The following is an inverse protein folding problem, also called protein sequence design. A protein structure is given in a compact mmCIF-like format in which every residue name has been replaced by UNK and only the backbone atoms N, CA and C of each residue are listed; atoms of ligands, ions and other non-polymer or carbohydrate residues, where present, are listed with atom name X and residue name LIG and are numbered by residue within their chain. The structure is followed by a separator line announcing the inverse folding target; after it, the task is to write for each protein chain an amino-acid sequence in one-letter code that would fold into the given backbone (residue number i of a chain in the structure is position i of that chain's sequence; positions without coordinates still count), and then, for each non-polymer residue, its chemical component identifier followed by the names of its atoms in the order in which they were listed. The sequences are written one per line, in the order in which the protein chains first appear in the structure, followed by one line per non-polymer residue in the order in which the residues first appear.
data_IF_631214537077
#
_entry.id   IF_631214537077
#
_cell.length_a   1.000
_cell.length_b   1.000
_cell.length_c   1.000
_cell.angle_alpha   90.00
_cell.angle_beta   90.00
_cell.angle_gamma   90.00
#
_symmetry.space_group_name_H-M   'P 1'
#
loop_
_entity.id
_entity.type
_entity.pdbx_description
1 polymer ?
#
# COMPACT_ATOMS: atom_id res chain seq x y z
N UNK A 1 35.08 3.54 12.39
CA UNK A 1 34.95 2.32 10.44
C UNK A 1 35.25 2.95 9.95
N UNK A 2 35.83 2.42 8.32
CA UNK A 2 36.64 2.57 7.65
C UNK A 2 36.18 3.80 7.02
N UNK A 3 36.79 5.08 6.60
CA UNK A 3 36.16 6.05 6.19
C UNK A 3 35.98 5.06 4.13
N UNK A 4 34.60 5.78 3.46
CA UNK A 4 34.03 4.91 2.84
C UNK A 4 35.22 5.99 1.58
N UNK A 5 35.28 4.79 0.81
CA UNK A 5 36.30 5.59 -0.20
C UNK A 5 35.33 5.69 -1.56
N UNK A 6 33.99 4.64 -1.82
CA UNK A 6 33.14 5.44 -3.17
C UNK A 6 31.82 5.39 -2.65
N UNK A 7 30.86 6.23 -3.35
CA UNK A 7 29.54 5.92 -3.10
C UNK A 7 28.84 4.25 -2.70
N UNK A 8 29.20 3.68 -3.32
CA UNK A 8 28.46 2.16 -2.60
C UNK A 8 28.95 1.47 -1.43
N UNK A 9 30.30 2.00 -0.76
CA UNK A 9 30.76 1.99 0.29
C UNK A 9 30.22 2.41 1.21
N UNK A 10 30.09 3.93 1.04
CA UNK A 10 29.22 4.73 2.09
C UNK A 10 27.43 4.29 2.34
N UNK A 11 27.09 4.08 0.54
CA UNK A 11 25.62 3.25 0.82
C UNK A 11 25.29 1.95 1.87
N UNK A 12 26.09 1.10 1.67
CA UNK A 12 26.53 -0.17 1.98
C UNK A 12 26.73 0.32 3.29
N UNK A 13 27.63 0.92 4.40
CA UNK A 13 27.63 1.32 5.37
C UNK A 13 26.03 1.85 6.04
N UNK A 14 25.64 2.78 5.46
CA UNK A 14 24.42 3.25 5.71
C UNK A 14 23.20 2.27 5.81
N UNK A 15 23.31 1.49 5.52
CA UNK A 15 22.33 0.46 5.31
C UNK A 15 22.63 -0.84 6.29
N UNK A 16 23.58 -0.90 6.70
CA UNK A 16 24.34 -1.47 7.91
C UNK A 16 23.88 -0.38 9.06
N UNK A 17 23.66 0.67 9.44
CA UNK A 17 23.35 1.12 10.28
C UNK A 17 22.20 1.36 10.49
N UNK A 18 21.07 1.50 9.18
CA UNK A 18 20.17 1.73 9.25
C UNK A 18 19.41 0.11 9.49
N UNK A 19 20.06 -0.60 9.69
CA UNK A 19 19.32 -2.48 9.84
C UNK A 19 18.52 -2.46 11.44
N UNK A 20 17.63 -3.20 11.55
CA UNK A 20 16.29 -2.83 12.18
C UNK A 20 15.24 -1.75 11.70
N UNK A 21 15.63 -0.81 10.74
CA UNK A 21 14.61 0.38 10.30
C UNK A 21 13.27 -0.16 9.82
N UNK A 22 12.42 0.47 9.74
CA UNK A 22 11.19 0.24 8.43
C UNK A 22 11.92 -0.05 6.53
N UNK A 23 11.89 -0.81 6.47
CA UNK A 23 12.19 -1.23 5.10
C UNK A 23 11.57 0.27 4.01
N UNK A 24 10.42 0.92 4.37
CA UNK A 24 10.59 2.01 3.07
C UNK A 24 11.34 3.17 4.30
N UNK A 25 11.66 3.70 4.73
CA UNK A 25 12.46 4.42 5.58
C UNK A 25 13.81 4.04 5.02
N UNK A 26 14.61 2.94 4.94
CA UNK A 26 15.88 2.89 4.69
C UNK A 26 15.75 3.15 2.59
N UNK A 27 14.64 2.52 2.05
CA UNK A 27 14.63 2.66 0.97
C UNK A 27 14.78 4.39 0.62
N UNK A 28 14.17 5.27 1.53
CA UNK A 28 14.32 6.37 1.09
C UNK A 28 15.38 7.31 1.33
N UNK A 29 16.02 6.72 2.61
CA UNK A 29 17.05 7.45 3.17
C UNK A 29 18.14 6.89 2.23
N UNK A 30 18.74 5.67 1.35
CA UNK A 30 19.66 5.14 0.52
C UNK A 30 19.20 6.16 -0.80
N UNK A 31 18.07 6.35 -1.62
CA UNK A 31 17.75 7.13 -2.60
C UNK A 31 18.38 8.54 -1.91
N UNK A 32 17.87 9.29 -1.19
CA UNK A 32 18.38 10.93 -1.26
C UNK A 32 19.86 11.12 -1.21
N UNK A 33 20.58 10.41 -0.03
CA UNK A 33 21.71 10.05 0.21
C UNK A 33 22.14 9.59 -1.43
N UNK A 34 22.33 8.91 -2.19
CA UNK A 34 22.89 8.17 -3.50
C UNK A 34 22.53 9.80 -4.07
N UNK A 35 21.31 10.07 -4.18
CA UNK A 35 20.94 11.55 -5.28
C UNK A 35 21.83 12.45 -4.70
N UNK A 36 22.28 12.95 -3.63
CA UNK A 36 23.02 13.86 -2.80
C UNK A 36 24.73 13.97 -3.40
N UNK A 37 25.16 12.48 -2.63
CA UNK A 37 26.59 12.24 -3.09
C UNK A 37 26.46 12.36 -4.60
N UNK A 38 25.76 11.87 -5.59
CA UNK A 38 26.60 12.01 -7.02
C UNK A 38 25.87 13.28 -7.73
N UNK A 39 25.35 14.29 -7.14
CA UNK A 39 25.30 15.29 -7.84
C UNK A 39 26.52 16.25 -6.99
N UNK A 40 27.13 16.24 -5.67
CA UNK A 40 28.09 16.65 -5.18
C UNK A 40 29.69 16.09 -5.92
N UNK A 41 29.58 14.94 -7.00
CA UNK A 41 30.58 14.48 -7.66
C UNK A 41 30.01 15.32 -8.98
N UNK A 42 29.09 15.37 -9.51
CA UNK A 42 29.25 16.57 -10.10
C UNK A 42 29.52 17.59 -10.71
N UNK A 43 28.91 18.29 -9.55
CA UNK A 43 29.22 19.67 -9.30
C UNK A 43 30.75 19.78 -9.35
N UNK A 44 31.82 18.95 -8.59
CA UNK A 44 33.24 18.94 -8.53
C UNK A 44 33.96 17.77 -8.96
N UNK A 45 34.18 17.89 -10.40
CA UNK A 45 34.55 17.08 -11.50
C UNK A 45 35.86 16.92 -11.45
N UNK A 46 36.85 17.80 -10.64
CA UNK A 46 38.31 17.91 -10.53
C UNK A 46 38.75 17.12 -9.13
N UNK A 47 37.96 16.68 -7.78
CA UNK A 47 37.93 15.91 -6.76
C UNK A 47 37.85 14.30 -7.02
N UNK A 48 38.75 13.69 -6.61
CA UNK A 48 38.97 12.46 -6.26
C UNK A 48 37.72 11.77 -5.52
N UNK A 49 36.94 10.93 -5.98
CA UNK A 49 35.39 10.12 -5.56
C UNK A 49 36.14 10.00 -3.84
N UNK A 50 37.00 9.77 -3.45
CA UNK A 50 37.40 9.26 -2.23
C UNK A 50 37.69 10.59 -1.42
N UNK A 51 38.09 11.83 -1.77
CA UNK A 51 38.59 12.88 -1.11
C UNK A 51 37.07 14.04 -1.13
N UNK A 52 35.97 13.55 -1.87
CA UNK A 52 35.10 14.37 -2.00
C UNK A 52 33.79 13.76 -0.99
N UNK A 53 34.26 12.39 -0.77
CA UNK A 53 33.93 11.14 -0.01
C UNK A 53 33.86 12.13 1.50
N UNK A 54 35.62 12.15 1.76
CA UNK A 54 36.28 12.32 3.07
C UNK A 54 35.52 13.63 3.67
N UNK A 55 35.36 14.54 3.02
CA UNK A 55 34.72 15.89 2.62
C UNK A 55 33.59 15.82 3.05
N UNK A 56 32.59 15.30 2.49
CA UNK A 56 31.42 15.08 2.12
C UNK A 56 30.96 14.54 3.85
N UNK A 57 31.59 13.35 4.17
CA UNK A 57 31.48 12.84 5.70
C UNK A 57 31.77 13.71 6.54
N UNK A 58 32.74 14.60 6.34
CA UNK A 58 33.09 15.87 7.18
C UNK A 58 32.20 17.24 7.18
N UNK A 59 31.36 17.10 6.07
CA UNK A 59 30.35 18.39 6.18
C UNK A 59 28.90 17.65 7.15
N UNK A 60 28.48 16.58 6.21
CA UNK A 60 27.09 15.74 6.15
C UNK A 60 27.34 14.72 7.23
N UNK A 61 28.13 14.59 7.83
CA UNK A 61 28.13 13.31 8.56
C UNK A 61 28.85 12.08 8.52
N UNK A 62 29.12 11.11 8.81
CA UNK A 62 29.24 9.56 8.77
C UNK A 62 28.18 8.86 9.12
N UNK A 63 28.07 7.63 7.88
CA UNK A 63 27.12 6.98 7.41
C UNK A 63 26.26 6.91 9.02
N UNK A 64 26.36 6.52 10.15
CA UNK A 64 26.13 6.06 11.37
C UNK A 64 25.23 7.47 11.56
N UNK A 65 25.79 8.55 11.92
CA UNK A 65 25.50 9.74 12.16
C UNK A 65 24.38 10.22 11.54
N UNK A 66 24.50 10.02 9.90
CA UNK A 66 23.77 10.27 9.06
C UNK A 66 22.03 9.44 9.46
N UNK A 67 22.32 8.25 9.33
CA UNK A 67 21.70 6.86 10.11
C UNK A 67 20.32 7.82 11.18
N UNK A 68 21.34 7.83 11.95
CA UNK A 68 20.58 8.35 13.23
C UNK A 68 19.51 9.45 13.41
N UNK A 69 19.89 10.39 12.32
CA UNK A 69 19.19 11.92 11.58
C UNK A 69 18.02 10.93 10.91
N UNK A 70 18.15 9.99 10.25
CA UNK A 70 17.35 10.13 9.66
C UNK A 70 16.13 8.80 10.60
N UNK A 71 16.62 8.66 11.56
CA UNK A 71 15.74 7.93 12.28
C UNK A 71 15.12 8.84 13.66
N UNK A 72 15.95 9.62 13.78
CA UNK A 72 15.17 10.52 14.69
C UNK A 72 14.10 11.50 13.82
N UNK A 73 14.03 11.77 12.53
CA UNK A 73 13.04 12.81 11.83
C UNK A 73 11.94 12.01 11.74
N UNK A 74 12.15 10.49 11.35
CA UNK A 74 11.20 9.46 10.55
C UNK A 74 10.35 9.70 12.74
N UNK A 75 10.85 9.51 13.38
CA UNK A 75 10.12 9.41 14.79
C UNK A 75 9.64 10.75 15.20
N UNK A 76 9.84 12.05 14.67
CA UNK A 76 9.59 13.18 14.52
C UNK A 76 8.14 13.39 13.26
N UNK A 77 8.34 12.80 12.48
CA UNK A 77 7.63 12.97 11.30
C UNK A 77 6.29 11.94 11.79
N UNK A 78 6.59 11.17 12.58
CA UNK A 78 5.81 10.13 13.06
C UNK A 78 4.77 10.60 13.86
N UNK A 79 5.27 11.21 15.07
CA UNK A 79 4.99 11.79 15.93
C UNK A 79 4.08 13.08 15.68
N UNK A 80 4.27 13.72 14.83
CA UNK A 80 3.26 14.82 14.09
C UNK A 80 2.22 14.60 13.29
N UNK A 81 2.26 13.44 12.59
CA UNK A 81 1.68 12.63 12.01
C UNK A 81 0.64 11.75 12.49
N UNK A 82 0.87 11.43 13.39
CA UNK A 82 -0.04 10.69 14.85
C UNK A 82 -1.06 11.65 15.03
N UNK A 83 -2.65 11.45 14.63
CA UNK A 83 -3.58 11.92 14.87
C UNK A 83 -3.47 11.24 16.35
N UNK A 84 -4.26 13.09 17.42
CA UNK A 84 -4.59 12.71 18.28
C UNK A 84 -5.21 11.49 19.12
N UNK A 85 -4.55 11.04 20.30
CA UNK A 85 -5.00 9.46 21.18
C UNK A 85 -6.64 10.07 21.11
N UNK A 86 -7.38 8.80 20.82
CA UNK A 86 -8.57 9.05 21.11
C UNK A 86 -8.87 8.32 22.60
N UNK A 87 -9.86 8.94 23.06
CA UNK A 87 -10.16 8.93 24.32
C UNK A 87 -10.49 7.48 24.92
N UNK A 88 -9.91 6.68 25.59
CA UNK A 88 -9.85 5.00 25.62
C UNK A 88 -10.66 4.84 26.22
N UNK A 89 -12.03 4.27 25.64
CA UNK A 89 -13.36 3.81 25.81
C UNK A 89 -13.03 2.52 26.76
N UNK A 90 -13.55 2.47 27.97
CA UNK A 90 -13.63 1.41 29.14
C UNK A 90 -14.18 0.50 28.63
N UNK A 91 -15.47 0.31 28.01
CA UNK A 91 -16.60 -0.76 28.10
C UNK A 91 -16.00 -1.38 26.60
N UNK A 92 -16.76 -2.78 26.61
CA UNK A 92 -16.34 -3.24 25.73
C UNK A 92 -17.44 -2.64 24.04
N UNK A 93 -18.33 -2.52 24.65
CA UNK A 93 -19.48 -2.03 23.74
C UNK A 93 -18.67 -0.55 23.39
N UNK A 94 -18.05 0.19 23.68
CA UNK A 94 -17.91 1.12 23.18
C UNK A 94 -16.42 0.90 22.18
N UNK A 95 -15.76 0.11 22.48
CA UNK A 95 -14.86 -0.56 21.45
C UNK A 95 -15.55 -0.70 20.33
N UNK A 96 -16.14 -2.13 19.88
CA UNK A 96 -16.89 -2.01 18.99
C UNK A 96 -17.66 -1.30 18.34
N UNK A 97 -18.63 0.00 18.66
CA UNK A 97 -18.91 0.82 18.15
C UNK A 97 -17.86 1.94 17.81
N UNK A 98 -16.84 1.81 18.48
CA UNK A 98 -15.69 3.02 18.42
C UNK A 98 -14.71 2.77 16.93
N UNK A 99 -15.33 2.18 16.21
CA UNK A 99 -14.85 1.77 14.67
C UNK A 99 -15.19 2.59 13.63
N UNK A 100 -16.19 3.11 13.90
CA UNK A 100 -17.17 3.64 13.40
C UNK A 100 -16.61 5.99 13.65
N UNK A 101 -15.53 6.15 14.96
CA UNK A 101 -15.19 7.25 14.72
C UNK A 101 -13.49 7.25 14.57
N UNK A 102 -13.19 5.88 13.89
CA UNK A 102 -11.68 5.86 13.14
C UNK A 102 -11.59 6.43 11.92
N UNK A 103 -10.90 7.29 11.08
CA UNK A 103 -10.85 7.31 9.98
C UNK A 103 -10.46 6.45 8.66
N UNK A 104 -9.33 5.83 9.52
CA UNK A 104 -8.80 4.75 8.88
C UNK A 104 -10.18 3.71 8.61
N UNK A 105 -10.70 3.73 9.40
CA UNK A 105 -11.95 2.16 9.03
C UNK A 105 -12.88 2.67 7.47
N UNK A 106 -13.08 4.12 7.67
CA UNK A 106 -12.96 4.54 6.14
C UNK A 106 -12.61 4.14 5.04
N UNK A 107 -11.03 4.71 5.41
CA UNK A 107 -10.07 4.66 4.06
C UNK A 107 -10.06 3.30 3.53
N UNK A 108 -9.95 2.06 4.78
CA UNK A 108 -9.88 0.58 4.41
C UNK A 108 -11.27 0.51 3.87
N UNK A 109 -12.83 1.21 3.91
CA UNK A 109 -13.89 0.43 3.33
C UNK A 109 -13.90 1.15 2.31
N UNK A 110 -13.34 2.34 1.77
CA UNK A 110 -13.34 3.22 0.15
C UNK A 110 -12.40 2.33 -0.44
N UNK A 111 -11.36 1.81 0.35
CA UNK A 111 -10.21 0.96 -0.59
C UNK A 111 -10.74 -0.33 -1.00
N UNK A 112 -11.71 -1.28 0.06
CA UNK A 112 -11.96 -1.96 0.01
C UNK A 112 -13.04 -2.20 -1.39
N UNK A 113 -13.66 -1.46 -1.79
CA UNK A 113 -14.78 -1.04 -2.95
C UNK A 113 -13.99 -1.04 -4.67
N UNK A 114 -12.84 -0.24 -4.30
CA UNK A 114 -12.03 0.31 -4.98
C UNK A 114 -10.95 -0.56 -5.75
N UNK A 115 -10.59 -1.62 -4.42
CA UNK A 115 -9.83 -2.85 -5.19
C UNK A 115 -10.36 -3.82 -6.29
N UNK A 116 -11.37 -3.82 -6.45
CA UNK A 116 -11.91 -4.18 -7.86
C UNK A 116 -11.33 -3.79 -9.21
N UNK A 117 -11.48 -2.41 -9.12
CA UNK A 117 -11.30 -1.84 -10.23
C UNK A 117 -10.18 -1.31 -10.76
N UNK A 118 -9.41 -1.25 -9.46
CA UNK A 118 -7.59 -1.24 -9.64
C UNK A 118 -7.47 -2.90 -9.97
N UNK A 119 -7.86 -3.79 -9.16
CA UNK A 119 -7.44 -5.19 -9.50
C UNK A 119 -7.85 -5.39 -10.88
N UNK A 120 -8.69 -5.12 -11.57
CA UNK A 120 -9.13 -5.35 -12.76
C UNK A 120 -7.70 -4.50 -13.76
N UNK A 121 -7.67 -3.55 -13.73
CA UNK A 121 -6.97 -2.74 -14.17
C UNK A 121 -5.03 -2.75 -14.25
N UNK A 122 -4.61 -3.35 -13.27
CA UNK A 122 -3.43 -3.72 -12.95
C UNK A 122 -3.26 -5.47 -13.17
N UNK A 123 -4.18 -6.36 -13.32
CA UNK A 123 -4.53 -7.54 -14.17
C UNK A 123 -4.34 -7.59 -15.19
N UNK A 124 -4.87 -6.78 -15.98
CA UNK A 124 -4.90 -7.01 -17.33
C UNK A 124 -3.64 -6.09 -17.77
N UNK A 125 -3.16 -5.34 -17.54
CA UNK A 125 -1.79 -4.43 -17.61
C UNK A 125 -1.00 -5.24 -17.64
N UNK A 126 -0.90 -6.27 -16.01
CA UNK A 126 -0.03 -6.98 -16.26
C UNK A 126 0.12 -8.36 -17.21
N UNK A 127 -0.98 -8.76 -17.95
CA UNK A 127 -1.46 -10.02 -18.78
C UNK A 127 -0.71 -9.55 -19.94
N UNK A 128 -1.51 -8.27 -20.27
CA UNK A 128 -1.62 -7.80 -22.02
C UNK A 128 0.34 -7.52 -22.07
N UNK A 129 1.09 -6.66 -21.10
CA UNK A 129 2.50 -5.91 -20.95
C UNK A 129 3.20 -7.74 -21.12
N UNK A 130 2.85 -8.73 -20.37
CA UNK A 130 3.24 -9.90 -20.35
C UNK A 130 3.42 -10.68 -21.81
N UNK A 131 2.37 -10.56 -22.55
CA UNK A 131 2.00 -11.56 -23.61
C UNK A 131 2.40 -10.98 -24.76
N UNK A 132 2.35 -9.37 -24.93
CA UNK A 132 3.36 -8.46 -26.12
C UNK A 132 4.51 -8.47 -25.92
N UNK A 133 4.93 -8.63 -24.38
CA UNK A 133 6.67 -8.64 -24.38
C UNK A 133 7.22 -9.83 -24.79
N UNK A 134 6.63 -10.91 -24.52
CA UNK A 134 6.82 -12.72 -25.14
C UNK A 134 6.11 -12.35 -26.53
N UNK A 135 4.90 -12.34 -27.37
CA UNK A 135 5.01 -11.94 -28.60
C UNK A 135 5.77 -11.34 -29.27
N UNK A 136 6.32 -10.06 -28.35
CA UNK A 136 7.07 -9.08 -29.68
C UNK A 136 8.58 -9.68 -29.06
N UNK A 137 9.03 -10.73 -28.03
CA UNK A 137 10.59 -10.90 -28.53
C UNK A 137 11.01 -11.73 -29.02
N UNK A 138 10.26 -12.12 -30.37
CA UNK A 138 10.90 -12.88 -31.39
C UNK A 138 11.29 -11.61 -32.96
N UNK A 139 10.61 -10.57 -32.62
CA UNK A 139 10.91 -9.53 -33.32
C UNK A 139 11.87 -8.22 -32.43
N UNK A 140 12.93 -7.59 -33.14
CA UNK A 140 13.84 -6.68 -32.30
C UNK A 140 13.23 -5.83 -31.61
N UNK A 141 11.78 -5.84 -31.80
CA UNK A 141 10.94 -4.46 -31.13
C UNK A 141 10.48 -5.09 -30.11
N UNK A 142 10.81 -6.37 -29.36
CA UNK A 142 10.32 -6.75 -28.11
C UNK A 142 10.59 -6.51 -26.65
N UNK A 143 12.44 -6.10 -26.85
CA UNK A 143 13.34 -5.37 -26.38
C UNK A 143 12.85 -4.51 -25.54
N UNK A 144 12.70 -3.45 -26.62
CA UNK A 144 12.20 -1.87 -26.05
C UNK A 144 10.82 -2.03 -25.53
N UNK A 145 9.80 -2.93 -25.90
CA UNK A 145 8.55 -2.77 -25.08
C UNK A 145 8.35 -3.67 -23.73
N UNK A 146 9.21 -4.47 -23.79
CA UNK A 146 9.48 -4.97 -22.66
C UNK A 146 10.17 -4.50 -21.40
N UNK A 147 11.07 -3.53 -21.97
CA UNK A 147 11.68 -2.26 -20.95
C UNK A 147 10.60 -1.00 -20.38
N UNK A 148 9.75 -0.85 -21.42
CA UNK A 148 8.32 0.48 -21.32
C UNK A 148 7.79 -0.10 -20.46
N UNK A 149 7.16 -1.61 -20.76
CA UNK A 149 6.29 -2.50 -19.74
C UNK A 149 6.75 -2.26 -18.41
N UNK A 150 7.84 -2.73 -18.13
CA UNK A 150 8.69 -3.00 -16.85
C UNK A 150 8.73 -1.10 -16.09
N UNK A 151 8.93 -0.68 -16.61
CA UNK A 151 8.65 1.01 -16.38
C UNK A 151 7.74 1.52 -16.13
N UNK A 152 6.73 0.75 -16.48
CA UNK A 152 5.05 1.41 -16.35
C UNK A 152 4.81 0.68 -15.01
N UNK A 153 5.13 -0.48 -14.84
CA UNK A 153 4.94 -1.79 -13.78
C UNK A 153 5.53 -1.07 -12.07
N UNK A 154 6.86 0.07 -12.81
CA UNK A 154 7.65 0.36 -11.55
C UNK A 154 6.88 1.50 -10.81
N UNK A 155 5.67 2.35 -12.43
CA UNK A 155 5.60 3.72 -11.67
C UNK A 155 4.17 3.75 -11.64
N UNK A 156 3.20 2.39 -11.82
CA UNK A 156 1.88 1.82 -11.38
C UNK A 156 2.35 1.46 -9.95
N UNK A 157 3.48 0.69 -9.33
CA UNK A 157 3.34 0.21 -8.26
C UNK A 157 3.96 1.18 -6.80
N UNK A 158 4.56 2.88 -7.10
CA UNK A 158 4.50 3.58 -6.72
C UNK A 158 3.10 4.71 -6.43
N UNK A 159 2.27 4.59 -7.17
CA UNK A 159 0.99 4.98 -7.36
C UNK A 159 0.13 3.99 -6.50
N UNK A 160 0.08 3.03 -6.54
CA UNK A 160 -0.43 1.67 -5.50
C UNK A 160 -0.14 1.87 -3.91
N UNK A 161 1.48 2.31 -3.78
CA UNK A 161 2.37 2.30 -2.79
C UNK A 161 1.22 3.75 -1.85
N UNK A 162 1.42 4.80 -3.10
CA UNK A 162 0.44 5.68 -2.44
C UNK A 162 -0.84 5.60 -2.08
N UNK A 163 -1.91 4.62 -2.87
CA UNK A 163 -3.27 4.84 -2.66
C UNK A 163 -3.03 3.46 -1.03
N UNK A 164 -2.38 3.11 -1.19
CA UNK A 164 -2.24 2.06 0.06
C UNK A 164 -1.31 2.99 1.73
N UNK A 165 -0.65 3.99 1.40
CA UNK A 165 -0.03 4.92 2.26
C UNK A 165 -1.64 5.30 2.34
N UNK A 166 -2.37 6.21 2.24
CA UNK A 166 -3.18 7.44 2.48
C UNK A 166 -4.48 6.51 3.16
N UNK A 167 -4.98 5.26 2.45
CA UNK A 167 -6.06 5.14 2.86
C UNK A 167 -6.11 4.10 3.82
N UNK A 168 -4.61 3.21 3.63
CA UNK A 168 -4.84 1.88 4.79
C UNK A 168 -3.43 2.78 5.95
N UNK A 169 -2.93 3.54 5.76
CA UNK A 169 -2.19 4.05 6.61
C UNK A 169 -0.93 3.24 7.23
N UNK A 170 -0.50 2.20 6.23
CA UNK A 170 0.75 1.80 6.31
C UNK A 170 1.77 2.45 5.54
N UNK A 171 2.82 2.42 6.54
CA UNK A 171 4.13 3.07 5.89
C UNK A 171 4.47 2.56 4.42
N UNK A 172 4.14 3.16 3.31
CA UNK A 172 4.96 2.89 2.18
C UNK A 172 6.26 3.65 1.37
N UNK A 173 6.93 3.47 0.72
CA UNK A 173 8.28 4.02 0.38
C UNK A 173 7.82 5.05 -0.67
N UNK A 174 8.42 6.69 -0.69
CA UNK A 174 8.00 7.41 -1.22
C UNK A 174 8.48 7.76 -2.70
N UNK A 175 9.89 7.07 -2.63
CA UNK A 175 11.00 7.02 -3.47
C UNK A 175 10.99 6.09 -4.49
N UNK A 176 11.41 5.96 -5.66
CA UNK A 176 11.45 4.77 -6.29
C UNK A 176 13.04 4.37 -6.23
N UNK A 177 13.67 3.26 -5.86
CA UNK A 177 14.87 2.67 -5.90
C UNK A 177 15.85 3.07 -7.10
N UNK A 178 17.15 3.75 -6.04
CA UNK A 178 17.80 4.32 -7.34
C UNK A 178 18.35 3.26 -8.36
N UNK A 179 18.54 3.53 -8.99
CA UNK A 179 19.50 2.49 -10.16
C UNK A 179 20.81 2.19 -10.12
N UNK A 180 21.42 1.44 -9.98
CA UNK A 180 22.27 1.22 -8.81
C UNK A 180 23.87 1.20 -10.41
N UNK A 181 23.72 1.64 -11.47
CA UNK A 181 24.23 1.74 -12.77
C UNK A 181 25.73 1.99 -13.12
N UNK A 182 26.31 2.33 -12.18
CA UNK A 182 27.30 2.73 -12.40
C UNK A 182 28.83 1.44 -13.10
N UNK A 183 28.82 2.31 -14.18
CA UNK A 183 29.86 1.23 -14.99
C UNK A 183 29.21 0.36 -16.05
N UNK A 184 27.45 0.00 -15.74
CA UNK A 184 27.27 -1.10 -17.02
C UNK A 184 26.88 -0.36 -17.89
N UNK A 185 26.93 -1.26 -18.94
CA UNK A 185 26.99 -1.40 -20.39
C UNK A 185 25.54 -0.88 -20.24
N UNK A 186 24.52 -0.35 -21.42
CA UNK A 186 23.27 -0.85 -22.27
C UNK A 186 22.82 -2.01 -21.24
N UNK A 187 23.27 -2.59 -21.76
CA UNK A 187 22.96 -4.38 -22.34
C UNK A 187 23.09 -5.20 -20.85
N UNK A 188 24.18 -4.43 -20.10
CA UNK A 188 24.10 -5.09 -18.51
C UNK A 188 23.28 -3.99 -17.79
N UNK A 189 22.48 -2.88 -18.31
CA UNK A 189 21.34 -2.14 -17.35
C UNK A 189 19.99 -2.98 -17.69
N UNK A 190 20.03 -3.36 -19.46
CA UNK A 190 18.58 -3.81 -19.69
C UNK A 190 18.61 -5.30 -18.77
N UNK A 191 19.20 -6.20 -18.67
CA UNK A 191 19.39 -7.54 -18.39
C UNK A 191 19.42 -7.54 -16.68
N UNK A 192 19.88 -6.25 -15.74
CA UNK A 192 19.48 -6.24 -14.87
C UNK A 192 18.25 -5.85 -14.18
N UNK A 193 17.16 -5.02 -15.20
CA UNK A 193 15.68 -4.90 -14.48
C UNK A 193 15.28 -6.43 -15.09
N UNK A 194 15.92 -7.20 -15.85
CA UNK A 194 15.11 -8.42 -15.59
C UNK A 194 15.41 -9.64 -14.69
N UNK A 195 16.56 -9.86 -14.12
CA UNK A 195 17.16 -10.55 -13.08
C UNK A 195 16.42 -9.64 -12.06
N UNK A 196 16.10 -8.60 -11.70
CA UNK A 196 15.61 -8.11 -10.58
C UNK A 196 14.38 -8.79 -10.48
N UNK A 197 14.62 -9.14 -8.97
CA UNK A 197 13.40 -10.43 -8.22
C UNK A 197 12.23 -9.41 -8.14
N UNK A 198 12.75 -7.55 -7.20
CA UNK A 198 11.29 -7.04 -7.25
C UNK A 198 10.72 -6.54 -8.39
N UNK A 199 11.13 -6.93 -9.66
CA UNK A 199 10.54 -6.62 -11.09
C UNK A 199 8.84 -8.09 -10.64
N UNK A 200 9.85 -8.79 -10.35
CA UNK A 200 8.98 -10.00 -10.48
C UNK A 200 7.49 -10.17 -9.32
N UNK A 201 8.02 -9.58 -8.35
CA UNK A 201 7.25 -9.59 -7.12
C UNK A 201 6.43 -8.59 -7.27
N UNK A 202 6.69 -7.17 -7.47
CA UNK A 202 5.52 -6.31 -8.65
C UNK A 202 5.14 -6.53 -9.55
N UNK A 203 5.08 -7.67 -10.39
CA UNK A 203 4.16 -8.35 -11.51
C UNK A 203 3.20 -9.09 -10.54
N UNK A 204 3.74 -9.47 -10.07
CA UNK A 204 2.94 -10.82 -9.13
C UNK A 204 1.98 -10.73 -8.40
N UNK A 205 1.89 -9.18 -7.86
CA UNK A 205 1.39 -8.44 -7.10
C UNK A 205 0.10 -7.74 -7.54
N UNK A 206 0.68 -7.23 -9.23
CA UNK A 206 -1.17 -7.12 -10.12
C UNK A 206 -1.06 -8.05 -10.23
N UNK A 207 -0.89 -9.35 -10.57
CA UNK A 207 -1.60 -10.47 -10.96
C UNK A 207 -2.55 -10.61 -9.95
N UNK A 208 -1.90 -11.43 -8.23
CA UNK A 208 -2.48 -10.83 -7.36
C UNK A 208 -3.84 -10.37 -7.09
N UNK A 209 -3.90 -8.85 -7.68
CA UNK A 209 -5.10 -7.70 -7.45
C UNK A 209 -6.00 -7.85 -7.77
N UNK A 210 -6.31 -8.92 -8.95
CA UNK A 210 -7.62 -9.22 -9.37
C UNK A 210 -8.38 -10.34 -8.12
N UNK A 211 -8.03 -11.59 -7.81
CA UNK A 211 -8.51 -12.15 -7.05
C UNK A 211 -8.59 -11.76 -5.57
N UNK A 212 -7.74 -10.75 -5.29
CA UNK A 212 -7.93 -9.94 -3.56
C UNK A 212 -9.09 -8.83 -4.09
N UNK A 213 -8.82 -8.29 -5.18
CA UNK A 213 -10.03 -7.33 -5.51
C UNK A 213 -11.60 -7.85 -5.37
N UNK A 214 -12.06 -8.75 -5.75
CA UNK A 214 -12.92 -9.65 -6.40
C UNK A 214 -13.19 -9.82 -4.32
N UNK A 215 -12.47 -10.73 -3.71
CA UNK A 215 -12.81 -11.07 -2.67
C UNK A 215 -12.99 -9.57 -1.70
N UNK A 216 -12.61 -8.88 -1.62
CA UNK A 216 -12.74 -7.84 -0.59
C UNK A 216 -14.13 -7.19 -1.39
N UNK A 217 -14.29 -6.91 -2.87
CA UNK A 217 -15.57 -5.90 -2.75
C UNK A 217 -16.67 -7.23 -2.55
N UNK A 218 -16.61 -8.10 -3.20
CA UNK A 218 -17.63 -8.82 -2.80
C UNK A 218 -18.19 -9.23 -1.16
N UNK A 219 -17.43 -9.47 -0.68
CA UNK A 219 -17.32 -9.86 0.75
C UNK A 219 -18.07 -8.10 1.87
N UNK A 220 -17.30 -6.56 1.06
CA UNK A 220 -17.74 -5.73 1.78
C UNK A 220 -18.96 -5.33 1.08
N UNK A 221 -19.22 -5.77 0.16
CA UNK A 221 -20.43 -5.32 -0.78
C UNK A 221 -21.34 -6.18 -0.62
N UNK A 222 -21.54 -7.43 0.35
CA UNK A 222 -22.45 -8.32 0.42
C UNK A 222 -23.14 -7.83 1.73
N UNK A 223 -22.21 -7.51 2.74
CA UNK A 223 -22.62 -7.77 4.34
C UNK A 223 -22.77 -6.36 4.45
N UNK A 224 -22.67 -5.34 3.59
CA UNK A 224 -23.15 -3.72 3.53
C UNK A 224 -24.64 -3.75 3.21
N UNK A 225 -24.99 -4.66 2.28
CA UNK A 225 -26.02 -4.38 1.85
C UNK A 225 -26.92 -5.31 2.46
N UNK A 226 -26.31 -6.12 2.97
CA UNK A 226 -27.40 -7.10 4.14
C UNK A 226 -27.70 -6.62 5.25
N UNK A 227 -26.31 -5.66 5.89
CA UNK A 227 -26.67 -4.59 7.33
C UNK A 227 -27.39 -3.49 6.89
N UNK A 228 -27.40 -2.74 5.55
CA UNK A 228 -28.46 -1.65 5.04
C UNK A 228 -29.84 -2.01 5.19
N UNK A 229 -30.05 -3.46 4.39
CA UNK A 229 -31.08 -3.94 4.20
C UNK A 229 -32.21 -4.20 5.63
N UNK A 230 -30.77 -4.39 6.72
CA UNK A 230 -31.44 -5.17 7.94
C UNK A 230 -31.91 -3.97 8.36
N UNK A 231 -31.41 -2.55 8.48
CA UNK A 231 -31.63 -1.15 9.24
C UNK A 231 -32.75 -0.82 8.56
N UNK A 232 -32.95 -1.18 7.47
CA UNK A 232 -33.99 -0.59 6.36
C UNK A 232 -35.10 -1.15 6.99
N UNK A 233 -35.36 -2.58 7.51
CA UNK A 233 -36.69 -3.17 7.45
C UNK A 233 -37.74 -2.28 7.50
N UNK A 234 -37.59 -1.45 9.75
CA UNK A 234 -38.62 -1.04 10.00
C UNK A 234 -38.82 0.09 9.17
N UNK A 235 -38.36 0.79 8.34
CA UNK A 235 -38.65 2.15 7.41
C UNK A 235 -39.40 1.65 6.69
N UNK A 236 -39.06 0.53 5.87
CA UNK A 236 -39.93 -0.06 4.69
C UNK A 236 -41.09 -0.72 5.39
N UNK A 237 -41.31 -1.22 6.02
CA UNK A 237 -42.73 -1.46 6.78
C UNK A 237 -43.33 -0.49 7.64
N UNK A 238 -42.90 0.98 7.75
CA UNK A 238 -43.45 2.12 8.17
C UNK A 238 -44.03 2.36 6.62
N UNK A 239 -43.22 2.55 5.31
CA UNK A 239 -43.54 3.10 4.44
C UNK A 239 -44.98 2.30 4.06
N UNK A 240 -44.78 0.84 3.90
CA UNK A 240 -46.02 0.17 3.54
C UNK A 240 -47.30 0.10 4.29
N UNK A 241 -47.02 0.69 5.61
CA UNK A 241 -48.44 0.45 6.65
C UNK A 241 -48.65 1.92 6.27
N UNK A 242 -48.23 2.91 5.98
CA UNK A 242 -49.04 4.14 5.00
C UNK A 242 -49.33 3.99 3.79
N UNK A 243 -49.27 2.67 3.12
CA UNK A 243 -49.67 2.73 1.24
C UNK A 243 -48.46 3.65 0.39
N UNK A 244 -47.54 3.90 1.11
CA UNK A 244 -46.16 4.84 0.26
C UNK A 244 -45.72 4.04 -0.61
N UNK A 245 -45.63 2.36 -0.39
CA UNK A 245 -44.94 1.28 -1.25
C UNK A 245 -45.74 0.23 -0.72
N UNK A 246 -45.53 -0.49 -2.29
CA UNK A 246 -46.28 -1.87 -2.25
C UNK A 246 -45.02 -2.62 -1.85
N UNK A 247 -45.26 -3.75 -0.77
CA UNK A 247 -44.19 -4.62 -0.57
C UNK A 247 -45.38 -5.92 -1.30
N UNK A 248 -44.52 -6.51 -1.99
CA UNK A 248 -45.00 -8.10 -2.48
C UNK A 248 -44.59 -9.09 -1.63
N UNK A 249 -45.49 -9.15 -0.59
CA UNK A 249 -45.16 -10.30 0.34
C UNK A 249 -45.42 -11.87 -0.88
N UNK A 250 -44.06 -11.84 -0.49
CA UNK A 250 -43.41 -13.38 -0.70
C UNK A 250 -42.68 -14.17 0.54
N UNK A 251 -41.58 -14.63 0.67
CA UNK A 251 -41.10 -15.04 1.54
C UNK A 251 -39.91 -14.05 1.52
N UNK A 252 -39.99 -13.45 2.96
CA UNK A 252 -40.55 -13.65 3.98
C UNK A 252 -41.74 -13.02 4.30
N UNK A 253 -42.63 -13.53 5.06
CA UNK A 253 -43.90 -13.07 5.26
C UNK A 253 -44.10 -11.97 6.60
N UNK A 254 -42.90 -12.46 7.02
CA UNK A 254 -43.50 -11.34 8.59
C UNK A 254 -43.24 -9.97 8.31
N UNK A 255 -42.25 -9.60 7.21
CA UNK A 255 -42.29 -8.13 6.83
C UNK A 255 -43.45 -7.39 6.47
N UNK A 256 -44.37 -7.91 6.01
CA UNK A 256 -45.96 -7.33 6.00
C UNK A 256 -46.87 -7.71 6.90
N UNK A 257 -46.59 -8.39 7.90
CA UNK A 257 -47.63 -8.64 8.79
C UNK A 257 -47.41 -7.23 10.08
N UNK A 258 -48.50 -6.81 10.44
CA UNK A 258 -48.44 -5.83 11.49
C UNK A 258 -47.99 -6.24 12.80
N UNK A 259 -48.24 -7.54 13.22
CA UNK A 259 -47.88 -8.04 14.42
C UNK A 259 -46.35 -8.40 14.31
N UNK A 260 -45.80 -8.68 14.05
CA UNK A 260 -44.50 -8.59 13.69
C UNK A 260 -43.14 -7.30 14.10
N UNK A 261 -44.15 -6.06 13.99
CA UNK A 261 -42.89 -4.88 14.74
C UNK A 261 -41.84 -5.47 15.34
N UNK A 262 -41.95 -6.01 16.26
CA UNK A 262 -41.00 -6.86 17.17
C UNK A 262 -39.74 -7.12 16.35
N UNK A 263 -40.10 -7.89 15.28
CA UNK A 263 -39.09 -8.97 15.13
C UNK A 263 -38.15 -7.86 13.75
N UNK A 264 -39.32 -6.75 13.13
CA UNK A 264 -38.45 -5.97 12.59
C UNK A 264 -37.19 -4.90 12.85
N UNK A 265 -37.73 -4.63 14.21
CA UNK A 265 -36.91 -4.12 15.35
C UNK A 265 -35.85 -4.54 15.56
N UNK A 266 -36.05 -6.10 16.00
CA UNK A 266 -34.57 -6.86 16.41
C UNK A 266 -34.05 -6.87 14.52
N UNK A 267 -34.26 -7.56 13.40
CA UNK A 267 -33.49 -7.38 12.62
C UNK A 267 -32.93 -6.48 12.11
N UNK A 268 -33.49 -4.62 12.47
CA UNK A 268 -32.75 -3.31 12.77
C UNK A 268 -31.68 -3.75 13.40
N UNK A 269 -31.86 -3.78 14.58
CA UNK A 269 -30.84 -3.78 15.48
C UNK A 269 -29.70 -5.31 15.31
N UNK A 270 -29.81 -5.84 14.40
CA UNK A 270 -28.82 -6.84 13.93
C UNK A 270 -28.22 -6.03 13.29
N UNK A 271 -28.96 -5.56 11.72
CA UNK A 271 -27.90 -4.59 11.16
C UNK A 271 -27.20 -4.15 11.69
N UNK A 272 -27.75 -3.57 12.49
CA UNK A 272 -26.11 -2.23 13.13
C UNK A 272 -25.21 -3.21 13.69
N UNK A 273 -25.07 -4.25 14.50
CA UNK A 273 -24.32 -5.17 15.12
C UNK A 273 -23.65 -5.97 13.81
N UNK A 274 -24.13 -5.77 12.33
CA UNK A 274 -23.61 -6.63 11.40
C UNK A 274 -23.16 -5.16 10.68
N UNK A 275 -23.39 -4.48 10.34
CA UNK A 275 -22.44 -3.33 10.21
C UNK A 275 -21.65 -2.88 10.78
N UNK A 276 -21.63 -2.78 12.52
CA UNK A 276 -20.00 -3.02 12.80
C UNK A 276 -19.11 -3.92 12.73
N UNK A 277 -19.67 -4.79 12.89
CA UNK A 277 -18.84 -6.59 12.17
C UNK A 277 -17.79 -6.00 11.04
N UNK A 278 -18.85 -5.22 9.92
CA UNK A 278 -18.48 -5.15 8.77
C UNK A 278 -17.17 -4.23 9.23
N UNK A 279 -17.31 -3.22 8.96
CA UNK A 279 -16.51 -2.18 9.82
C UNK A 279 -15.17 -2.43 10.29
N UNK A 280 -15.36 -3.81 10.82
CA UNK A 280 -14.24 -4.72 11.87
C UNK A 280 -13.30 -5.26 10.56
N UNK A 281 -14.31 -5.95 10.37
CA UNK A 281 -13.62 -6.59 9.15
C UNK A 281 -12.83 -6.08 8.14
N UNK A 282 -13.43 -5.17 7.44
CA UNK A 282 -12.24 -4.05 6.41
C UNK A 282 -11.71 -3.50 7.46
N UNK A 283 -11.22 -3.37 8.76
CA UNK A 283 -10.14 -2.90 9.19
C UNK A 283 -9.12 -3.92 9.08
N UNK A 284 -9.38 -5.45 9.43
CA UNK A 284 -8.58 -5.89 9.58
C UNK A 284 -8.44 -6.54 7.97
N UNK A 285 -9.25 -6.56 7.19
CA UNK A 285 -8.50 -7.14 5.54
C UNK A 285 -7.35 -5.67 5.32
N UNK A 286 -7.86 -4.46 5.71
CA UNK A 286 -7.12 -3.62 4.76
C UNK A 286 -5.64 -3.44 5.69
N UNK A 287 -5.64 -3.81 7.01
CA UNK A 287 -4.22 -4.29 7.63
C UNK A 287 -3.34 -5.68 7.19
N UNK A 288 -4.44 -6.57 6.28
CA UNK A 288 -4.08 -7.84 5.88
C UNK A 288 -3.31 -7.47 4.57
N UNK A 289 -4.31 -6.13 3.68
CA UNK A 289 -3.73 -5.89 2.42
C UNK A 289 -2.22 -5.23 2.54
N UNK A 290 -2.44 -4.09 3.35
CA UNK A 290 -0.98 -3.27 3.40
C UNK A 290 0.24 -3.98 3.89
N UNK A 291 -0.08 -4.81 4.71
CA UNK A 291 0.99 -5.92 4.89
C UNK A 291 1.51 -6.84 3.27
N UNK A 292 0.53 -6.88 2.81
CA UNK A 292 0.59 -7.97 1.76
C UNK A 292 1.55 -6.72 0.86
N UNK A 293 1.38 -5.57 0.26
CA UNK A 293 1.67 -4.66 -0.41
C UNK A 293 2.69 -4.23 0.32
N UNK A 294 3.13 -4.26 1.26
CA UNK A 294 4.59 -3.93 1.93
C UNK A 294 5.50 -4.83 1.34
N UNK A 295 4.79 -6.21 1.90
CA UNK A 295 5.74 -6.96 1.81
C UNK A 295 6.56 -7.55 0.18
N UNK A 296 5.45 -7.37 -0.85
CA UNK A 296 5.65 -7.73 -2.60
C UNK A 296 6.39 -6.97 -3.30
N UNK A 297 5.88 -4.45 -2.85
CA UNK A 297 6.40 -3.83 -2.94
C UNK A 297 7.65 -2.94 -2.64
N UNK A 298 8.01 -3.31 -1.25
CA UNK A 298 9.33 -2.81 -0.63
C UNK A 298 10.30 -4.25 -0.72
N UNK A 299 11.31 -3.67 -1.11
CA UNK A 299 12.36 -4.61 -0.69
C UNK A 299 12.83 -5.28 0.93
N UNK A 300 12.37 -5.96 1.20
CA UNK A 300 12.44 -6.07 2.49
C UNK A 300 14.36 -6.64 2.92
N UNK A 301 14.49 -5.41 3.57
CA UNK A 301 16.06 -5.74 3.81
C UNK A 301 16.93 -6.93 4.71
N UNK A 302 17.18 -8.00 4.20
CA UNK A 302 17.35 -9.08 4.27
C UNK A 302 16.78 -10.09 3.61
N UNK A 303 17.64 -11.56 2.58
CA UNK A 303 18.77 -11.29 2.84
C UNK A 303 19.40 -11.48 1.29
N UNK A 304 20.47 -11.34 1.03
CA UNK A 304 21.31 -11.36 0.01
C UNK A 304 23.02 -10.65 0.25
N UNK A 305 23.62 -11.37 0.70
CA UNK A 305 24.95 -11.95 0.55
C UNK A 305 25.61 -12.61 -0.69
#
# INVERSE_FOLDING_TARGET
MNAPRTIAEYLNQLRAALKGADPALIQDALYDAEEHLRAELADNPQRSEADMLAHVVSTYGAPEEVADIYRDQEIKIQRALRPPPMPRRRSALGRFFGVAADSHTWGALFYMILALATGIFYFTWAVTGISLSLGLSVLIIGVPFAILFLGTVRALSLIEGRIVETMLGVRMPRRPPYPSNTGMSFWQRVGAIFTDARTWTTVFYMMLMLPLGIIYFTLTITFLSISLAFIGTPIMKALSAYDVIYLQCGIPHWLCDNNYWPLAVLTCIGGVFLLFATLHMVRGLGKLHGAIAKGLLVRIVGEGA
#
